data_IF_237383901888
#
_entry.id   IF_237383901888
#
_cell.length_a   1.000
_cell.length_b   1.000
_cell.length_c   1.000
_cell.angle_alpha   90.00
_cell.angle_beta   90.00
_cell.angle_gamma   90.00
#
_symmetry.space_group_name_H-M   'P 1'
#
loop_
_entity.id
_entity.type
_entity.pdbx_description
1 polymer ?
#
# COMPACT_ATOMS: atom_id res chain seq x y z
N UNK A 1 5.82 -18.02 -27.23
CA UNK A 1 6.00 -16.53 -27.00
C UNK A 1 5.06 -15.93 -26.16
N UNK A 2 4.57 -16.06 -25.23
CA UNK A 2 4.28 -15.27 -23.84
C UNK A 2 4.57 -14.86 -22.56
N UNK A 3 5.64 -15.80 -22.01
CA UNK A 3 6.38 -16.00 -20.69
C UNK A 3 6.90 -14.65 -20.46
N UNK A 4 6.89 -13.75 -21.03
CA UNK A 4 7.81 -12.35 -20.82
C UNK A 4 6.93 -11.24 -20.06
N UNK A 5 5.98 -11.24 -20.63
CA UNK A 5 5.41 -9.86 -19.76
C UNK A 5 4.45 -10.46 -18.42
N UNK A 6 4.69 -11.90 -17.82
CA UNK A 6 3.98 -11.99 -16.44
C UNK A 6 5.23 -11.63 -15.47
N UNK A 7 6.25 -12.15 -15.63
CA UNK A 7 7.76 -11.59 -15.30
C UNK A 7 7.88 -10.03 -15.09
N UNK A 8 7.37 -9.44 -16.14
CA UNK A 8 7.92 -7.90 -16.07
C UNK A 8 6.68 -7.53 -15.37
N UNK A 9 5.62 -7.70 -15.07
CA UNK A 9 3.90 -7.47 -14.89
C UNK A 9 4.69 -7.50 -13.20
N UNK A 10 5.11 -8.70 -12.97
CA UNK A 10 5.57 -8.76 -11.69
C UNK A 10 6.16 -7.82 -10.69
N UNK A 11 7.43 -7.45 -11.68
CA UNK A 11 8.37 -6.46 -11.08
C UNK A 11 8.04 -4.74 -10.87
N UNK A 12 6.69 -4.67 -12.08
CA UNK A 12 6.35 -3.48 -11.87
C UNK A 12 5.64 -3.15 -10.72
N UNK A 13 4.42 -4.36 -10.54
CA UNK A 13 4.07 -3.95 -9.31
C UNK A 13 4.33 -4.01 -7.94
N UNK A 14 5.30 -4.88 -8.13
CA UNK A 14 6.29 -4.66 -6.32
C UNK A 14 7.15 -3.67 -6.56
N UNK A 15 7.56 -3.02 -7.48
CA UNK A 15 8.22 -1.52 -7.39
C UNK A 15 7.11 -0.89 -6.83
N UNK A 16 5.98 -0.76 -7.48
CA UNK A 16 4.76 0.29 -7.22
C UNK A 16 4.53 0.09 -5.54
N UNK A 17 4.30 -1.09 -5.10
CA UNK A 17 3.92 -1.71 -4.00
C UNK A 17 5.28 -1.00 -2.57
N UNK A 18 6.13 -1.36 -3.38
CA UNK A 18 7.48 -0.87 -2.50
C UNK A 18 7.89 0.78 -2.44
N UNK A 19 7.61 1.45 -3.34
CA UNK A 19 7.47 3.07 -3.96
C UNK A 19 6.27 3.35 -3.08
N UNK A 20 5.28 2.89 -2.46
CA UNK A 20 3.77 2.92 -1.84
C UNK A 20 4.11 3.09 -1.01
N UNK A 21 4.69 2.14 -0.03
CA UNK A 21 4.75 1.58 1.28
C UNK A 21 6.22 2.71 1.66
N UNK A 22 7.38 3.48 1.01
CA UNK A 22 8.21 3.88 1.08
C UNK A 22 7.42 5.58 1.65
N UNK A 23 6.76 5.77 0.56
CA UNK A 23 5.79 6.95 0.53
C UNK A 23 4.93 6.95 1.81
N UNK A 24 4.46 6.43 2.11
CA UNK A 24 3.37 5.97 3.25
C UNK A 24 4.21 6.18 4.84
N UNK A 25 5.80 5.61 5.12
CA UNK A 25 7.07 5.55 5.82
C UNK A 25 7.23 7.07 5.52
N UNK A 26 8.04 7.86 4.99
CA UNK A 26 8.37 9.25 4.98
C UNK A 26 7.83 10.10 4.60
N UNK A 27 6.60 10.16 3.88
CA UNK A 27 6.03 11.39 3.28
C UNK A 27 4.61 11.16 4.42
N UNK A 28 4.33 10.11 4.98
CA UNK A 28 3.31 10.38 6.33
C UNK A 28 3.48 10.15 7.41
N UNK A 29 4.87 9.53 7.44
CA UNK A 29 5.07 9.02 8.96
C UNK A 29 4.38 7.60 9.84
N UNK A 30 4.33 7.34 8.75
CA UNK A 30 3.31 6.08 9.27
C UNK A 30 4.86 4.97 10.09
N UNK A 31 4.53 4.35 11.00
CA UNK A 31 5.34 3.21 11.19
C UNK A 31 5.23 1.68 10.19
N UNK A 32 6.26 0.72 9.91
CA UNK A 32 6.23 -0.55 8.91
C UNK A 32 4.84 -0.77 9.38
N UNK A 33 4.76 -1.45 10.51
CA UNK A 33 3.69 -2.35 11.13
C UNK A 33 2.26 -1.66 10.44
N UNK A 34 2.17 -0.02 10.85
CA UNK A 34 0.98 0.50 10.71
C UNK A 34 0.72 0.85 9.05
N UNK A 35 1.96 0.99 8.40
CA UNK A 35 1.97 0.60 7.09
C UNK A 35 1.49 -0.60 6.05
N UNK A 36 1.85 -1.39 6.39
CA UNK A 36 1.88 -2.65 6.42
C UNK A 36 0.77 -3.78 7.08
N UNK A 37 -0.54 -2.67 7.65
CA UNK A 37 -1.36 -2.80 8.16
C UNK A 37 -2.57 -2.28 8.17
N UNK A 38 -2.57 -1.77 6.53
CA UNK A 38 -3.06 -1.13 5.97
C UNK A 38 -4.20 -2.20 5.51
N UNK A 39 -6.02 -2.13 6.12
CA UNK A 39 -6.94 -2.34 5.03
C UNK A 39 -7.12 -2.06 3.53
N UNK A 40 -7.64 -3.46 2.80
CA UNK A 40 -7.25 -2.77 1.61
C UNK A 40 -8.83 -2.02 1.38
N UNK A 41 -9.66 -2.06 2.13
CA UNK A 41 -10.72 -0.88 2.36
C UNK A 41 -10.29 0.43 2.29
N UNK A 42 -8.75 0.57 2.80
CA UNK A 42 -8.40 2.04 3.34
C UNK A 42 -7.84 2.56 1.44
N UNK A 43 -7.67 1.96 0.10
CA UNK A 43 -8.21 2.31 -1.19
C UNK A 43 -9.24 2.31 -1.38
N UNK A 44 -10.12 3.75 -2.01
CA UNK A 44 -8.45 4.71 -2.26
C UNK A 44 -8.21 5.86 -0.68
N UNK A 45 -6.94 5.94 -1.04
CA UNK A 45 -6.60 6.53 1.18
C UNK A 45 -7.37 8.05 0.69
N UNK A 46 -7.80 8.08 2.38
CA UNK A 46 -8.50 9.66 2.38
C UNK A 46 -6.92 10.56 2.38
N UNK A 47 -7.81 11.96 2.75
CA UNK A 47 -6.69 12.86 3.00
C UNK A 47 -6.02 12.46 4.39
N UNK A 48 -6.88 11.88 5.43
CA UNK A 48 -6.76 11.96 6.67
C UNK A 48 -6.65 10.73 6.96
N UNK A 49 -5.57 9.88 7.36
CA UNK A 49 -5.60 8.46 8.16
C UNK A 49 -5.90 8.40 9.65
N UNK A 50 -6.62 7.08 10.21
CA UNK A 50 -6.74 7.11 11.49
C UNK A 50 -5.52 5.93 11.88
N UNK A 51 -4.53 6.29 12.40
CA UNK A 51 -3.66 5.63 13.25
C UNK A 51 -3.61 4.97 14.22
N UNK A 52 -3.80 3.83 14.89
CA UNK A 52 -4.16 3.31 16.51
C UNK A 52 -2.31 2.73 16.68
N UNK A 53 -1.82 3.66 17.90
CA UNK A 53 -0.59 3.12 18.21
C UNK A 53 -0.95 2.39 19.44
N UNK A 54 0.84 2.50 19.97
CA UNK A 54 0.62 1.91 21.38
C UNK A 54 -0.39 2.06 22.73
N UNK A 55 -0.84 1.21 23.50
CA UNK A 55 -1.98 1.76 24.31
C UNK A 55 -3.06 1.87 23.90
N UNK A 56 -3.65 1.59 22.43
CA UNK A 56 -5.27 2.19 21.75
C UNK A 56 -5.08 3.44 21.40
N UNK A 57 -3.81 4.30 21.27
CA UNK A 57 -4.19 5.69 21.45
C UNK A 57 -4.57 5.92 19.88
N UNK A 58 -5.28 6.57 19.35
CA UNK A 58 -5.53 6.83 17.99
C UNK A 58 -4.75 8.14 17.53
N UNK A 59 -3.97 8.67 16.41
CA UNK A 59 -3.35 9.87 15.68
C UNK A 59 -4.22 10.05 14.61
N UNK A 60 -4.47 11.26 14.16
CA UNK A 60 -4.63 12.09 12.59
C UNK A 60 -3.23 12.03 11.78
N UNK A 61 -3.43 11.78 10.84
CA UNK A 61 -2.05 11.04 10.07
C UNK A 61 -2.75 11.88 8.55
N UNK A 62 -2.06 13.18 8.07
CA UNK A 62 -2.36 14.26 6.87
C UNK A 62 -1.95 13.00 5.92
N UNK A 63 -2.62 12.46 4.85
CA UNK A 63 -2.30 11.89 3.55
C UNK A 63 -1.38 12.56 2.52
N UNK A 64 -0.14 12.76 2.13
CA UNK A 64 0.22 13.39 1.11
C UNK A 64 -0.23 13.41 -0.31
N UNK A 65 -0.67 13.99 -1.06
CA UNK A 65 -0.88 13.67 -2.37
C UNK A 65 -0.22 12.59 -3.09
N UNK A 66 1.14 12.58 -3.39
CA UNK A 66 1.76 11.86 -3.50
C UNK A 66 1.89 10.40 -2.81
N UNK A 67 1.41 10.06 -1.96
CA UNK A 67 1.42 8.83 -1.43
C UNK A 67 -0.42 8.39 -1.70
N UNK A 68 -1.47 8.96 -1.94
CA UNK A 68 -2.54 8.68 -2.26
C UNK A 68 -2.20 8.24 -3.99
N UNK A 69 -1.14 8.86 -4.46
CA UNK A 69 -1.17 8.71 -6.12
C UNK A 69 -0.19 7.24 -6.26
N UNK A 70 0.91 6.94 -5.24
CA UNK A 70 1.98 5.94 -5.25
C UNK A 70 0.88 4.41 -4.98
N UNK A 71 -0.14 4.93 -3.79
CA UNK A 71 -0.96 3.58 -3.77
C UNK A 71 -2.05 3.52 -4.60
N UNK A 72 -2.60 4.60 -5.16
CA UNK A 72 -3.74 4.40 -6.69
C UNK A 72 -2.51 3.46 -7.75
N UNK A 73 -1.25 3.67 -7.77
CA UNK A 73 -0.72 3.68 -8.88
C UNK A 73 -0.23 1.64 -9.02
N UNK A 74 -0.29 1.65 -7.34
CA UNK A 74 -0.04 -0.37 -6.89
C UNK A 74 -1.35 -0.60 -7.31
N UNK A 75 -2.43 -0.10 -6.59
CA UNK A 75 -3.56 -0.97 -6.98
C UNK A 75 -3.98 -1.41 -8.55
N UNK A 76 -3.70 -0.52 -8.81
CA UNK A 76 -3.74 -0.53 -10.83
C UNK A 76 -2.82 -1.62 -10.85
N UNK A 77 -1.88 -1.92 -10.59
CA UNK A 77 -0.83 -2.97 -10.69
C UNK A 77 -0.60 -4.00 -10.40
N UNK A 78 -1.19 -4.10 -9.47
CA UNK A 78 -1.76 -5.34 -8.27
C UNK A 78 -2.46 -6.55 -9.13
N UNK A 79 -1.41 -7.43 -9.21
CA UNK A 79 -2.78 -8.76 -10.14
C UNK A 79 -3.35 -9.21 -9.15
N UNK A 80 -3.64 -9.11 -7.62
CA UNK A 80 -4.11 -9.73 -6.69
C UNK A 80 -5.44 -9.11 -6.70
N UNK A 81 -6.54 -9.44 -5.98
CA UNK A 81 -7.83 -8.47 -5.36
C UNK A 81 -7.48 -8.18 -4.36
N UNK A 82 -7.90 -6.57 -4.23
CA UNK A 82 -7.73 -5.82 -3.38
C UNK A 82 -9.05 -5.54 -2.33
N UNK A 83 -10.25 -6.45 -2.99
CA UNK A 83 -11.61 -6.06 -2.37
C UNK A 83 -11.44 -6.45 -0.81
N UNK A 84 -10.72 -7.08 -0.08
CA UNK A 84 -10.59 -7.81 1.06
C UNK A 84 -9.53 -8.21 1.60
N UNK A 85 -9.03 -7.69 2.77
CA UNK A 85 -7.88 -8.23 4.05
C UNK A 85 -6.89 -7.33 3.53
N UNK A 86 -5.52 -7.12 3.02
CA UNK A 86 -4.81 -5.81 3.48
C UNK A 86 -4.43 -5.18 2.45
N UNK A 87 -4.09 -4.30 2.33
CA UNK A 87 -3.84 -3.33 1.04
C UNK A 87 -2.58 -3.83 0.31
N UNK A 88 -1.45 -3.95 1.53
CA UNK A 88 -0.04 -4.52 0.74
C UNK A 88 -0.22 -5.99 1.16
N UNK A 89 0.69 -6.14 -0.40
CA UNK A 89 0.58 -8.53 -0.27
C UNK A 89 1.84 -8.33 -0.73
N UNK A 90 2.29 -9.43 -0.10
CA UNK A 90 3.97 -9.95 -0.19
C UNK A 90 3.52 -10.86 -2.16
N UNK A 91 5.15 -11.29 -2.82
CA UNK A 91 5.14 -11.07 -3.95
C UNK A 91 3.97 -12.71 -4.60
N UNK A 92 3.77 -13.42 -3.35
CA UNK A 92 2.96 -14.31 -3.82
C UNK A 92 1.66 -14.70 -3.03
N UNK A 93 1.19 -13.02 -2.66
CA UNK A 93 -0.42 -12.90 -3.01
C UNK A 93 -0.32 -13.15 -0.92
N UNK A 94 0.36 -13.28 0.28
CA UNK A 94 0.31 -13.50 0.94
C UNK A 94 0.87 -12.19 1.69
N UNK A 95 1.14 -12.29 3.20
CA UNK A 95 1.60 -10.77 3.97
C UNK A 95 3.23 -10.31 3.90
#
# INVERSE_FOLDING_TARGET
>A
MISTVADQSTEDWIAARDQAVVTLLYGCGLRISEALGLPAAAHPLPEVLRITGKGDKQRLVPVLPAARAAVARYAALCPFDLTSGMLFLGARGGR
#
